data_IF_521598795380
#
_entry.id   IF_521598795380
#
_cell.length_a   1.000
_cell.length_b   1.000
_cell.length_c   1.000
_cell.angle_alpha   90.00
_cell.angle_beta   90.00
_cell.angle_gamma   90.00
#
_symmetry.space_group_name_H-M   'P 1'
#
loop_
_entity.id
_entity.type
_entity.pdbx_description
1 polymer ?
#
# COMPACT_ATOMS: atom_id res chain seq x y z
N UNK A 1 -1.74 -11.34 -4.69
CA UNK A 1 -2.31 -9.85 -3.55
C UNK A 1 -4.07 -9.84 -3.65
N UNK A 2 -4.62 -9.93 -2.76
CA UNK A 2 -6.01 -10.03 -2.66
C UNK A 2 -6.28 -8.21 -2.21
N UNK A 3 -7.17 -8.02 -3.34
CA UNK A 3 -8.05 -6.44 -3.17
C UNK A 3 -9.23 -6.78 -1.89
N UNK A 4 -8.68 -6.51 -0.53
CA UNK A 4 -10.21 -7.20 -0.09
C UNK A 4 -10.76 -5.55 -0.29
N UNK A 5 -12.24 -5.79 -0.40
CA UNK A 5 -13.47 -5.04 -0.21
C UNK A 5 -14.23 -5.68 0.49
N UNK A 6 -15.15 -4.75 1.55
CA UNK A 6 -15.51 -5.74 2.59
C UNK A 6 -17.02 -6.15 1.97
N UNK A 7 -17.90 -6.32 2.88
CA UNK A 7 -19.46 -7.14 2.30
C UNK A 7 -20.18 -5.86 1.73
N UNK A 8 -19.93 -4.50 2.16
CA UNK A 8 -20.51 -3.39 1.91
C UNK A 8 -19.57 -2.50 0.94
N UNK A 9 -18.68 -3.31 0.54
CA UNK A 9 -17.97 -2.09 -0.41
C UNK A 9 -17.02 -0.82 0.56
N UNK A 10 -17.07 -1.21 1.30
CA UNK A 10 -15.91 -0.24 2.46
C UNK A 10 -14.67 -0.96 2.64
N UNK A 11 -13.66 -0.10 3.03
CA UNK A 11 -12.25 -0.58 3.13
C UNK A 11 -11.97 0.04 4.93
N UNK A 12 -11.16 -0.17 5.14
CA UNK A 12 -10.76 0.48 6.28
C UNK A 12 -9.05 0.85 5.88
N UNK A 13 -9.24 2.37 5.80
CA UNK A 13 -7.36 2.93 5.53
C UNK A 13 -7.31 3.71 7.00
N UNK A 14 -5.83 3.43 6.94
CA UNK A 14 -4.90 4.43 8.03
C UNK A 14 -5.20 5.91 7.53
N UNK A 15 -4.99 6.98 8.56
CA UNK A 15 -4.45 8.08 8.11
C UNK A 15 -3.66 8.45 9.35
N UNK A 16 -2.24 9.74 8.87
CA UNK A 16 -1.88 9.89 9.66
C UNK A 16 -1.83 12.14 9.29
N UNK A 17 -1.99 12.51 9.77
CA UNK A 17 -1.85 13.94 9.87
C UNK A 17 -1.41 14.45 10.90
N UNK A 18 -0.58 15.55 10.68
CA UNK A 18 0.17 16.65 11.58
C UNK A 18 -0.63 18.01 11.06
N UNK A 19 -1.12 18.50 12.55
CA UNK A 19 -1.54 20.03 12.48
C UNK A 19 -1.00 21.05 13.54
N UNK A 20 -0.66 22.00 12.74
CA UNK A 20 -0.24 23.08 13.84
C UNK A 20 -1.67 23.50 14.67
N UNK A 21 -2.04 23.45 15.70
CA UNK A 21 -3.03 24.32 16.45
C UNK A 21 -3.49 25.78 16.20
N UNK A 22 -5.03 26.16 16.03
CA UNK A 22 -4.89 27.62 15.76
C UNK A 22 -6.01 27.81 17.07
N UNK A 23 -6.68 26.63 17.67
CA UNK A 23 -7.26 26.93 18.10
C UNK A 23 -7.42 25.22 19.35
N UNK A 24 -8.07 25.34 20.74
CA UNK A 24 -8.05 24.04 21.35
C UNK A 24 -9.03 22.67 20.49
N UNK A 25 -9.70 23.05 19.24
CA UNK A 25 -10.30 21.96 18.89
C UNK A 25 -9.87 21.83 17.69
N UNK A 26 -9.59 20.70 16.72
CA UNK A 26 -9.11 19.61 15.46
C UNK A 26 -10.54 19.56 14.89
N UNK A 27 -11.12 19.46 13.81
CA UNK A 27 -11.82 18.71 13.04
C UNK A 27 -11.70 17.82 12.13
N UNK A 28 -11.95 16.74 12.17
CA UNK A 28 -11.12 15.60 11.28
C UNK A 28 -11.62 15.66 10.42
N UNK A 29 -10.93 15.38 8.95
CA UNK A 29 -12.06 14.88 7.59
C UNK A 29 -12.75 14.04 7.88
N UNK A 30 -12.52 12.69 8.75
CA UNK A 30 -13.23 11.40 8.50
C UNK A 30 -13.79 11.25 10.13
N UNK A 31 -14.75 10.50 10.01
CA UNK A 31 -14.60 9.79 11.39
C UNK A 31 -14.24 8.84 11.66
N UNK A 32 -13.40 8.79 13.18
CA UNK A 32 -12.64 7.40 13.32
C UNK A 32 -13.20 6.59 13.62
N UNK A 33 -12.82 4.78 13.42
CA UNK A 33 -13.04 4.35 13.85
C UNK A 33 -12.58 3.90 15.69
N UNK A 34 -13.56 3.63 16.50
CA UNK A 34 -13.79 3.67 18.33
C UNK A 34 -12.27 3.01 17.98
N UNK A 35 -11.70 3.52 19.36
CA UNK A 35 -10.36 2.56 19.71
C UNK A 35 -9.10 2.93 18.69
N UNK A 36 -9.48 3.70 17.58
CA UNK A 36 -8.01 3.32 16.73
C UNK A 36 -6.84 4.56 16.85
N UNK A 37 -8.23 5.60 17.37
CA UNK A 37 -7.45 7.22 17.35
C UNK A 37 -6.48 7.32 18.39
N UNK A 38 -5.30 8.21 18.08
CA UNK A 38 -4.13 8.39 18.69
C UNK A 38 -3.59 9.93 18.56
N UNK A 39 -3.74 10.23 19.55
CA UNK A 39 -3.03 12.11 18.91
C UNK A 39 -1.98 12.14 20.05
N UNK A 40 -0.95 12.68 19.55
CA UNK A 40 0.73 12.90 19.68
C UNK A 40 1.01 14.63 20.01
N UNK A 41 1.45 15.15 20.77
CA UNK A 41 1.88 16.30 20.95
C UNK A 41 3.41 16.04 20.25
N UNK A 42 3.56 16.70 19.16
CA UNK A 42 5.29 16.71 18.33
C UNK A 42 5.85 17.80 19.22
N UNK A 43 7.45 17.65 19.15
CA UNK A 43 8.67 18.03 19.29
C UNK A 43 8.50 19.84 18.37
N UNK A 44 9.42 20.30 18.59
CA UNK A 44 9.88 21.52 17.74
C UNK A 44 10.18 21.00 15.99
N UNK A 45 10.95 19.85 15.71
CA UNK A 45 11.00 19.29 14.68
C UNK A 45 10.03 18.38 13.94
N UNK A 46 9.15 18.34 14.74
CA UNK A 46 7.52 17.60 14.17
C UNK A 46 7.66 15.87 14.36
N UNK A 47 8.12 15.66 15.02
CA UNK A 47 8.67 14.58 15.55
C UNK A 47 7.50 14.43 16.76
N UNK A 48 6.38 13.01 16.77
CA UNK A 48 6.03 13.16 18.22
C UNK A 48 6.52 12.15 19.42
N UNK A 49 6.48 13.16 20.28
CA UNK A 49 7.30 13.18 21.55
C UNK A 49 5.98 12.59 22.41
N UNK A 50 5.25 13.43 22.86
CA UNK A 50 4.18 12.83 23.74
C UNK A 50 2.68 12.62 23.73
N UNK A 51 2.22 11.10 23.67
CA UNK A 51 0.89 10.51 23.72
C UNK A 51 0.02 11.30 24.50
N UNK A 52 -1.07 12.14 24.29
CA UNK A 52 -2.23 12.04 25.27
C UNK A 52 -2.98 11.27 25.38
N UNK A 53 -3.46 11.21 26.46
CA UNK A 53 -4.48 10.22 26.75
C UNK A 53 -5.80 10.27 26.46
N UNK A 54 -6.86 9.73 26.17
CA UNK A 54 -8.02 9.80 25.44
C UNK A 54 -9.07 9.56 26.64
N UNK A 55 -9.72 10.57 27.24
CA UNK A 55 -11.07 10.82 27.98
C UNK A 55 -12.32 11.34 27.26
N UNK A 56 -13.15 11.17 27.89
CA UNK A 56 -14.66 11.83 27.85
C UNK A 56 -14.44 13.22 28.09
N UNK A 57 -13.97 13.57 28.79
CA UNK A 57 -13.31 15.57 28.61
C UNK A 57 -12.12 15.51 28.18
N UNK A 58 -12.08 16.77 27.89
CA UNK A 58 -10.37 16.91 27.96
C UNK A 58 -9.90 17.56 29.53
N UNK A 59 -8.65 17.11 29.58
CA UNK A 59 -7.78 17.54 31.06
C UNK A 59 -6.73 18.23 30.38
N UNK A 60 -6.03 18.04 31.65
CA UNK A 60 -4.44 18.06 31.45
C UNK A 60 -3.89 16.94 30.67
N UNK A 61 -3.01 17.12 29.55
CA UNK A 61 -2.40 15.36 28.83
C UNK A 61 -3.52 14.87 28.49
N UNK A 62 -4.79 14.77 28.60
CA UNK A 62 -6.16 14.00 27.83
C UNK A 62 -6.93 14.87 27.07
N UNK A 63 -7.20 14.47 25.69
CA UNK A 63 -7.76 14.88 24.75
C UNK A 63 -9.29 13.63 24.96
N UNK A 64 -10.57 14.74 24.61
CA UNK A 64 -11.60 14.29 23.81
C UNK A 64 -11.89 14.44 22.72
N UNK A 65 -13.10 13.73 22.26
CA UNK A 65 -13.78 13.48 20.72
C UNK A 65 -15.22 13.86 20.56
N UNK A 66 -15.52 14.30 19.99
CA UNK A 66 -17.24 14.40 20.06
C UNK A 66 -17.38 13.35 18.93
N UNK A 67 -18.96 13.09 18.59
CA UNK A 67 -19.46 12.69 17.93
C UNK A 67 -19.40 12.55 16.31
N UNK A 68 -19.25 14.20 16.56
CA UNK A 68 -18.79 15.05 15.23
C UNK A 68 -17.78 15.35 14.42
N UNK A 69 -16.97 14.35 14.56
CA UNK A 69 -15.62 14.08 14.19
C UNK A 69 -14.65 15.34 14.82
N UNK A 70 -15.13 16.09 16.04
CA UNK A 70 -14.33 17.62 16.86
C UNK A 70 -13.31 16.72 17.61
N UNK A 71 -11.91 16.79 17.69
CA UNK A 71 -11.06 16.59 18.96
C UNK A 71 -10.70 17.59 20.00
N UNK A 72 -11.23 18.03 20.79
CA UNK A 72 -10.69 18.62 22.13
C UNK A 72 -9.59 18.48 22.42
N UNK A 73 -8.52 19.45 21.85
CA UNK A 73 -6.93 19.18 22.76
C UNK A 73 -7.15 18.95 24.43
N UNK A 74 -6.08 18.57 24.78
CA UNK A 74 -5.60 19.05 26.22
C UNK A 74 -5.94 20.19 26.70
N UNK A 75 -6.45 20.75 27.95
CA UNK A 75 -6.36 22.15 28.55
C UNK A 75 -5.09 22.58 28.55
N UNK A 76 -3.94 21.86 28.69
CA UNK A 76 -2.33 22.57 28.90
C UNK A 76 -2.20 22.98 27.41
N UNK A 77 -2.59 22.13 26.41
CA UNK A 77 -2.03 22.64 24.76
C UNK A 77 -2.46 23.80 24.49
N UNK A 78 -0.85 24.15 24.08
CA UNK A 78 -1.00 26.01 23.60
C UNK A 78 -1.48 26.17 21.79
N UNK A 79 -1.58 26.98 21.75
CA UNK A 79 -2.08 27.38 20.52
C UNK A 79 -0.54 27.77 19.78
N UNK A 80 -0.61 26.84 18.28
CA UNK A 80 0.40 27.23 17.65
C UNK A 80 1.52 25.54 17.63
N UNK A 81 1.14 25.01 18.73
CA UNK A 81 1.51 23.32 19.11
C UNK A 81 1.48 22.52 17.78
N UNK A 82 2.32 21.66 17.49
CA UNK A 82 2.01 20.79 16.41
C UNK A 82 1.57 19.51 17.07
N UNK A 83 0.55 18.80 16.58
CA UNK A 83 0.33 17.99 17.28
C UNK A 83 -0.07 16.59 15.96
N UNK A 84 0.22 15.29 15.99
CA UNK A 84 0.33 14.31 15.28
C UNK A 84 -0.61 13.37 15.73
N UNK A 85 -1.97 13.39 14.59
CA UNK A 85 -3.27 12.73 14.84
C UNK A 85 -2.98 11.11 13.54
N UNK A 86 -3.40 10.14 14.01
CA UNK A 86 -3.44 8.72 13.62
C UNK A 86 -4.63 8.15 13.94
N UNK A 87 -5.55 7.73 13.16
CA UNK A 87 -6.55 6.76 13.03
C UNK A 87 -6.85 5.97 11.76
N UNK A 88 -7.92 5.23 12.44
CA UNK A 88 -8.61 4.67 10.91
C UNK A 88 -10.16 4.99 10.43
N UNK A 89 -10.29 4.95 9.47
CA UNK A 89 -11.64 5.28 9.45
C UNK A 89 -11.72 4.42 7.74
N UNK A 90 -13.58 4.21 8.26
CA UNK A 90 -13.91 3.20 6.76
C UNK A 90 -14.46 4.46 5.57
N UNK A 91 -13.83 3.54 4.49
CA UNK A 91 -14.56 4.55 3.18
C UNK A 91 -14.80 3.45 2.06
N UNK A 92 -15.53 4.28 0.88
CA UNK A 92 -15.75 3.39 -0.33
C UNK A 92 -15.05 3.56 -1.31
N UNK A 93 -14.05 4.67 -1.39
CA UNK A 93 -12.85 5.08 -2.06
C UNK A 93 -11.54 4.81 -2.08
N UNK A 94 -10.98 4.12 -2.24
CA UNK A 94 -9.95 3.56 -2.36
C UNK A 94 -9.73 1.82 -2.79
N UNK A 95 -8.49 1.33 -2.58
CA UNK A 95 -8.16 -0.28 -2.43
C UNK A 95 -6.96 -0.43 -1.49
N UNK A 96 -6.98 -1.71 -0.70
CA UNK A 96 -6.22 -2.35 0.15
C UNK A 96 -5.56 -3.32 -0.61
N UNK A 97 -4.66 -3.75 -0.69
CA UNK A 97 -4.05 -4.87 -0.98
C UNK A 97 -3.22 -5.49 -0.01
N UNK A 98 -3.85 -6.71 0.38
CA UNK A 98 -2.91 -7.65 1.47
C UNK A 98 -2.66 -8.77 1.30
N UNK A 99 -1.33 -8.87 1.56
CA UNK A 99 -0.68 -10.42 1.25
C UNK A 99 -0.61 -11.14 2.71
N UNK A 100 -1.38 -12.38 2.77
CA UNK A 100 -0.95 -12.99 4.06
C UNK A 100 -0.06 -14.39 4.10
N UNK A 101 0.42 -14.68 5.08
CA UNK A 101 1.62 -15.70 5.29
C UNK A 101 1.11 -16.75 5.18
N UNK A 102 -0.27 -17.39 5.45
CA UNK A 102 -0.79 -18.00 5.34
C UNK A 102 -1.30 -18.57 3.68
N UNK A 103 -1.33 -18.05 2.64
CA UNK A 103 -1.63 -18.28 1.35
C UNK A 103 -0.66 -18.14 0.43
N UNK A 104 -0.12 -19.25 -0.04
CA UNK A 104 1.03 -19.15 -1.39
C UNK A 104 0.48 -18.56 -2.53
N UNK A 105 0.72 -17.71 -3.43
CA UNK A 105 0.56 -17.14 -4.47
C UNK A 105 -0.06 -17.91 -5.55
N UNK A 106 -1.30 -17.97 -6.15
CA UNK A 106 -1.65 -18.80 -6.93
C UNK A 106 -0.69 -18.44 -8.50
N UNK A 107 -0.68 -20.12 -9.12
CA UNK A 107 -0.33 -19.96 -10.24
C UNK A 107 -0.43 -18.75 -11.57
N UNK A 108 -0.01 -18.31 -12.37
CA UNK A 108 -0.46 -17.28 -13.43
C UNK A 108 0.44 -17.39 -14.52
N UNK A 109 -0.09 -17.48 -15.45
CA UNK A 109 0.91 -17.06 -16.96
C UNK A 109 1.05 -15.75 -16.82
N UNK A 110 2.72 -15.73 -17.03
CA UNK A 110 3.58 -14.89 -16.97
C UNK A 110 3.85 -14.27 -18.60
N UNK A 111 4.25 -13.68 -19.13
CA UNK A 111 4.10 -13.03 -20.70
C UNK A 111 4.78 -11.86 -20.63
N UNK A 112 6.61 -12.05 -20.80
CA UNK A 112 7.64 -11.08 -21.17
C UNK A 112 7.39 -10.22 -22.44
N UNK A 113 7.67 -8.95 -22.62
CA UNK A 113 7.85 -8.73 -23.60
C UNK A 113 8.96 -8.34 -24.05
N UNK A 114 10.05 -8.86 -24.72
CA UNK A 114 10.89 -8.20 -25.25
C UNK A 114 12.11 -8.18 -26.54
N UNK A 115 13.05 -6.83 -26.86
CA UNK A 115 13.17 -6.80 -28.20
C UNK A 115 14.40 -7.90 -28.55
N UNK A 116 14.72 -8.30 -29.18
CA UNK A 116 15.75 -9.36 -29.95
C UNK A 116 16.28 -8.70 -30.58
N UNK A 117 17.71 -8.85 -31.13
CA UNK A 117 18.44 -8.68 -32.20
C UNK A 117 18.23 -9.59 -33.09
N UNK A 118 18.15 -9.20 -34.32
CA UNK A 118 18.07 -11.25 -35.70
C UNK A 118 19.43 -11.71 -35.34
N UNK A 119 19.35 -12.78 -35.25
CA UNK A 119 20.75 -13.47 -35.25
C UNK A 119 21.73 -13.24 -36.46
N UNK A 120 21.01 -13.40 -37.89
CA UNK A 120 21.65 -12.77 -39.28
C UNK A 120 22.01 -10.88 -39.53
N UNK A 121 20.69 -10.39 -38.86
CA UNK A 121 21.09 -9.19 -38.48
C UNK A 121 20.63 -8.33 -37.50
N UNK A 122 22.49 -7.66 -37.04
CA UNK A 122 22.10 -7.25 -35.64
C UNK A 122 21.49 -5.90 -35.38
N UNK A 123 21.50 -4.95 -36.36
CA UNK A 123 20.31 -3.93 -36.77
C UNK A 123 19.16 -3.74 -36.67
N UNK A 124 18.79 -5.03 -37.16
CA UNK A 124 17.25 -5.26 -36.62
C UNK A 124 16.64 -5.67 -35.85
N UNK A 125 15.95 -5.75 -35.18
CA UNK A 125 15.26 -5.71 -33.74
C UNK A 125 14.25 -6.45 -34.17
N UNK A 126 13.89 -7.51 -33.59
CA UNK A 126 12.21 -8.10 -33.34
C UNK A 126 11.63 -7.82 -31.90
N UNK A 127 10.40 -8.31 -31.95
CA UNK A 127 9.77 -8.60 -31.15
C UNK A 127 9.35 -9.89 -30.12
N UNK A 128 10.01 -10.42 -29.27
CA UNK A 128 10.07 -11.65 -28.89
C UNK A 128 9.25 -11.70 -27.64
N UNK A 129 8.64 -12.61 -27.35
CA UNK A 129 7.69 -13.28 -26.04
C UNK A 129 8.06 -14.12 -25.76
N UNK A 130 8.42 -13.91 -24.58
CA UNK A 130 8.72 -15.27 -23.42
C UNK A 130 7.64 -15.60 -22.36
N UNK A 131 7.29 -16.62 -22.67
CA UNK A 131 5.60 -17.05 -22.07
C UNK A 131 6.01 -18.19 -21.33
N UNK A 132 5.87 -18.00 -19.85
CA UNK A 132 5.35 -18.96 -18.64
C UNK A 132 4.16 -19.21 -18.88
N UNK A 133 3.94 -20.81 -18.94
CA UNK A 133 2.28 -21.05 -18.73
C UNK A 133 1.53 -20.94 -17.54
N UNK A 134 2.80 -21.64 -16.53
CA UNK A 134 2.84 -22.06 -15.27
C UNK A 134 3.53 -21.36 -14.67
N UNK A 135 3.79 -20.35 -13.54
CA UNK A 135 4.69 -19.00 -13.02
C UNK A 135 3.95 -19.05 -11.74
N UNK A 136 4.77 -19.32 -10.63
CA UNK A 136 4.34 -19.40 -9.60
C UNK A 136 5.40 -18.01 -8.73
N UNK A 137 4.57 -16.82 -8.57
CA UNK A 137 5.22 -15.92 -7.51
C UNK A 137 6.41 -16.37 -6.00
N UNK A 138 7.23 -15.50 -6.11
CA UNK A 138 8.03 -16.17 -4.66
C UNK A 138 7.19 -15.25 -3.67
N UNK A 139 6.41 -15.51 -2.44
CA UNK A 139 6.17 -14.87 -1.34
C UNK A 139 6.78 -13.67 -0.81
N UNK A 140 8.12 -14.17 -1.37
CA UNK A 140 9.30 -12.83 -0.43
C UNK A 140 9.15 -11.60 -1.86
N UNK A 141 8.51 -10.46 -0.90
CA UNK A 141 8.89 -9.35 -1.52
C UNK A 141 9.54 -8.30 -0.63
N UNK A 142 10.93 -7.82 -1.55
CA UNK A 142 11.37 -7.00 -0.90
C UNK A 142 10.74 -5.37 -1.23
N UNK A 143 9.98 -4.66 -0.16
CA UNK A 143 9.46 -3.40 -0.36
C UNK A 143 10.77 -2.04 -0.44
N UNK A 144 11.09 -1.45 -1.08
CA UNK A 144 11.89 -0.39 -1.17
C UNK A 144 11.27 0.84 -0.92
N UNK A 145 11.47 2.03 -0.56
CA UNK A 145 11.00 3.14 -0.72
C UNK A 145 11.68 4.07 -0.62
N UNK A 146 12.17 4.52 -2.43
CA UNK A 146 13.21 5.45 -2.57
C UNK A 146 12.41 6.17 -3.89
N UNK A 147 12.94 7.26 -4.55
CA UNK A 147 12.18 8.06 -6.19
C UNK A 147 12.89 6.80 -6.98
N UNK A 148 13.91 6.36 -7.13
CA UNK A 148 13.89 5.30 -8.49
C UNK A 148 13.92 4.07 -7.92
N UNK A 149 13.31 3.89 -6.97
CA UNK A 149 13.07 2.47 -6.61
C UNK A 149 12.20 1.77 -8.16
N UNK A 150 12.85 0.35 -7.52
CA UNK A 150 13.18 -0.81 -8.80
C UNK A 150 12.56 -2.01 -7.80
N UNK A 151 11.18 -2.38 -8.04
CA UNK A 151 10.53 -3.62 -7.35
C UNK A 151 10.58 -4.87 -7.95
N UNK A 152 11.74 -5.59 -7.08
CA UNK A 152 12.04 -7.05 -7.60
C UNK A 152 10.74 -7.59 -7.55
N UNK A 153 10.77 -8.79 -9.09
CA UNK A 153 10.12 -10.12 -8.16
C UNK A 153 10.81 -11.17 -8.54
N UNK A 154 10.30 -12.52 -7.98
CA UNK A 154 11.06 -13.79 -8.25
C UNK A 154 10.32 -14.63 -8.17
N UNK A 155 10.30 -15.72 -9.06
CA UNK A 155 8.94 -16.83 -8.63
C UNK A 155 9.77 -18.21 -9.38
N UNK A 156 9.10 -19.14 -9.60
CA UNK A 156 9.27 -20.32 -10.24
C UNK A 156 8.53 -20.48 -11.16
N UNK A 157 9.09 -21.01 -12.73
CA UNK A 157 8.45 -21.85 -13.72
C UNK A 157 7.55 -23.11 -13.06
N UNK A 158 6.49 -23.94 -12.79
CA UNK A 158 6.16 -25.39 -12.54
C UNK A 158 5.64 -25.91 -13.91
N UNK A 159 5.73 -26.87 -13.74
CA UNK A 159 4.87 -27.73 -15.10
C UNK A 159 3.47 -27.43 -14.94
N UNK A 160 2.50 -26.97 -16.11
CA UNK A 160 1.54 -27.42 -16.80
C UNK A 160 1.17 -28.13 -16.93
N UNK A 161 0.45 -29.23 -15.61
CA UNK A 161 0.13 -30.16 -15.81
C UNK A 161 -1.16 -30.29 -16.31
N UNK A 162 -2.15 -29.17 -17.05
CA UNK A 162 -3.26 -29.28 -17.50
C UNK A 162 -2.97 -29.69 -19.50
N UNK A 163 -1.65 -29.32 -20.06
CA UNK A 163 -1.19 -29.30 -21.02
C UNK A 163 -0.28 -30.33 -21.05
N UNK A 164 -0.43 -30.96 -22.39
CA UNK A 164 -0.30 -32.19 -23.02
C UNK A 164 1.40 -31.68 -23.63
N UNK A 165 2.02 -31.14 -23.36
CA UNK A 165 3.20 -30.15 -24.08
C UNK A 165 3.83 -30.86 -22.53
N UNK A 166 3.36 -29.99 -21.67
CA UNK A 166 4.36 -29.88 -20.29
C UNK A 166 5.38 -28.80 -20.50
N UNK A 167 5.34 -27.72 -21.14
CA UNK A 167 6.28 -26.84 -21.39
C UNK A 167 6.29 -25.90 -19.80
N UNK A 168 7.52 -25.87 -19.68
CA UNK A 168 7.70 -24.85 -18.66
C UNK A 168 8.14 -23.38 -18.99
N UNK A 169 8.10 -22.90 -20.12
CA UNK A 169 8.01 -22.13 -21.03
C UNK A 169 8.35 -21.85 -22.38
N UNK A 170 8.03 -21.50 -22.90
CA UNK A 170 8.78 -20.99 -24.38
C UNK A 170 8.95 -19.53 -25.33
N UNK A 171 9.26 -19.41 -26.64
CA UNK A 171 10.06 -18.36 -26.64
C UNK A 171 9.09 -18.04 -28.24
N UNK A 172 8.50 -17.29 -27.93
CA UNK A 172 7.89 -17.00 -29.50
C UNK A 172 8.50 -15.77 -29.87
N UNK A 173 9.08 -15.57 -31.60
CA UNK A 173 9.45 -14.45 -31.87
C UNK A 173 8.65 -13.96 -33.36
N UNK A 174 7.81 -12.68 -33.57
CA UNK A 174 7.66 -12.16 -34.52
C UNK A 174 8.48 -11.88 -35.31
N UNK A 175 8.56 -12.58 -36.85
CA UNK A 175 8.86 -12.08 -37.87
C UNK A 175 8.48 -10.28 -38.80
N UNK A 176 7.88 -9.60 -37.54
CA UNK A 176 7.58 -8.39 -38.11
C UNK A 176 8.96 -7.58 -37.11
N UNK A 177 9.38 -6.47 -38.41
CA UNK A 177 10.30 -5.83 -38.55
C UNK A 177 9.66 -4.92 -37.24
N UNK A 178 10.54 -4.13 -36.09
CA UNK A 178 10.09 -3.11 -35.30
C UNK A 178 9.92 -1.91 -35.98
N UNK A 179 9.53 -1.42 -36.64
CA UNK A 179 9.25 0.00 -37.60
C UNK A 179 10.17 1.17 -36.34
#
# INVERSE_FOLDING_TARGET
>A
PKVEASADNKIVLPRIMQVKTTSNSITLPEKPLDGTLTVYKCNDLGLPETRYAQNTVAGAGEYAISSSKVITLPTDSTVGEVVQIKYEYETDKGAKVVQTSDKFPDTCKLTLSVLVCDPCDAETLRHAYIVFPSFQLSPDMDLSVATDAVHGFSGSAQVDFCSVDKNLYYIAISDEDVA
#
